data_IF_947232520556
#
_entry.id   IF_947232520556
#
_cell.length_a   1.000
_cell.length_b   1.000
_cell.length_c   1.000
_cell.angle_alpha   90.00
_cell.angle_beta   90.00
_cell.angle_gamma   90.00
#
_symmetry.space_group_name_H-M   'P 1'
#
loop_
_entity.id
_entity.type
_entity.pdbx_description
1 polymer ?
#
# COMPACT_ATOMS: atom_id res chain seq x y z
N UNK A 1 -16.50 -2.89 -46.30
CA UNK A 1 -17.08 -2.94 -44.66
C UNK A 1 -15.96 -2.84 -43.93
N UNK A 2 -15.71 -2.04 -43.12
CA UNK A 2 -14.43 -1.72 -42.62
C UNK A 2 -14.30 -2.41 -41.01
N UNK A 3 -13.63 -2.71 -40.74
CA UNK A 3 -12.98 -3.75 -39.61
C UNK A 3 -11.51 -3.45 -39.21
N UNK A 4 -11.22 -2.32 -38.53
CA UNK A 4 -9.97 -1.98 -38.14
C UNK A 4 -9.77 -2.62 -36.90
N UNK A 5 -9.02 -4.05 -37.03
CA UNK A 5 -8.58 -4.96 -36.10
C UNK A 5 -7.81 -3.29 -34.83
N UNK A 6 -8.28 -3.48 -33.62
CA UNK A 6 -7.53 -2.76 -32.68
C UNK A 6 -6.36 -3.38 -32.43
N UNK A 7 -5.14 -2.32 -32.45
CA UNK A 7 -3.65 -3.14 -31.74
C UNK A 7 -4.08 -2.34 -30.74
N UNK A 8 -4.16 -3.79 -29.05
CA UNK A 8 -3.84 -3.78 -27.93
C UNK A 8 -2.26 -4.12 -28.26
N UNK A 9 -1.45 -3.14 -27.93
CA UNK A 9 0.13 -3.59 -27.38
C UNK A 9 -0.05 -3.07 -26.02
N UNK A 10 -0.02 -4.40 -25.61
CA UNK A 10 0.42 -4.71 -24.41
C UNK A 10 2.00 -4.30 -24.45
N UNK A 11 1.98 -3.08 -23.55
CA UNK A 11 2.84 -2.85 -22.88
C UNK A 11 3.81 -3.56 -21.40
N UNK A 12 4.65 -4.73 -22.08
CA UNK A 12 5.30 -5.73 -20.95
C UNK A 12 6.18 -4.20 -20.25
N UNK A 13 5.54 -3.72 -18.90
CA UNK A 13 6.55 -2.96 -18.39
C UNK A 13 7.25 -4.12 -17.74
N UNK A 14 8.58 -4.32 -18.14
CA UNK A 14 9.52 -4.91 -17.20
C UNK A 14 9.79 -4.03 -15.88
N UNK A 15 9.49 -4.71 -15.17
CA UNK A 15 9.79 -4.30 -13.27
C UNK A 15 10.84 -4.84 -13.77
N UNK A 16 12.16 -4.44 -13.53
CA UNK A 16 13.54 -5.13 -13.64
C UNK A 16 13.50 -4.24 -12.20
N UNK A 17 13.15 -5.18 -10.76
CA UNK A 17 13.53 -5.10 -9.60
C UNK A 17 14.81 -4.79 -9.11
N UNK A 18 15.88 -3.57 -9.25
CA UNK A 18 16.90 -3.39 -8.77
C UNK A 18 16.28 -2.67 -7.96
N UNK A 19 16.35 -3.37 -6.79
CA UNK A 19 15.80 -2.43 -5.17
C UNK A 19 18.01 -2.93 -4.73
N UNK A 20 18.27 -1.35 -5.16
CA UNK A 20 19.52 -1.29 -4.60
C UNK A 20 19.15 0.04 -4.03
N UNK A 21 19.12 -0.11 -2.31
CA UNK A 21 18.79 0.82 -1.75
C UNK A 21 19.68 2.08 -1.74
N UNK A 22 18.59 3.38 -2.89
CA UNK A 22 19.07 4.23 -2.05
C UNK A 22 17.75 4.66 -0.78
N UNK A 23 18.12 4.92 0.20
CA UNK A 23 17.26 5.93 0.85
C UNK A 23 15.93 6.27 0.77
N UNK A 24 14.79 5.84 0.61
CA UNK A 24 13.72 6.67 -0.23
C UNK A 24 13.66 8.16 0.36
N UNK A 25 13.75 8.64 -0.85
CA UNK A 25 13.47 10.50 -0.73
C UNK A 25 12.30 10.75 0.06
N UNK A 26 11.06 10.02 -0.20
CA UNK A 26 9.85 10.00 0.17
C UNK A 26 9.17 9.37 -0.15
N UNK A 27 7.71 9.11 -0.20
CA UNK A 27 6.78 8.93 -0.89
C UNK A 27 6.56 10.35 -2.30
N UNK A 28 6.33 10.13 -3.38
CA UNK A 28 6.18 10.84 -4.62
C UNK A 28 4.61 10.88 -4.85
N UNK A 29 3.73 11.89 -5.41
CA UNK A 29 2.27 12.25 -5.67
C UNK A 29 2.33 11.05 -6.47
N UNK A 30 3.10 10.91 -7.57
CA UNK A 30 2.96 10.06 -8.34
C UNK A 30 2.72 8.53 -8.40
N UNK A 31 3.69 7.85 -7.30
CA UNK A 31 3.82 6.31 -6.61
C UNK A 31 2.59 6.95 -5.34
N UNK A 32 2.49 7.63 -4.80
CA UNK A 32 0.87 7.81 -4.13
C UNK A 32 -0.11 7.30 -5.02
N UNK A 33 -0.61 7.98 -6.22
CA UNK A 33 -1.35 8.01 -7.28
C UNK A 33 -1.37 5.84 -7.52
N UNK A 34 -0.72 6.04 -7.75
CA UNK A 34 -0.71 4.09 -8.13
C UNK A 34 -0.73 3.23 -6.84
N UNK A 35 -0.53 3.56 -5.48
CA UNK A 35 -1.27 2.87 -4.31
C UNK A 35 -2.72 2.58 -4.65
N UNK A 36 -3.19 1.86 -4.22
CA UNK A 36 -4.75 1.30 -4.22
C UNK A 36 -5.07 0.68 -3.30
N UNK A 37 -6.41 0.80 -2.76
CA UNK A 37 -6.96 -0.62 -1.95
C UNK A 37 -6.84 -1.86 -2.07
N UNK A 38 -6.82 -2.65 -1.09
CA UNK A 38 -6.49 -3.72 -1.38
C UNK A 38 -4.80 -4.35 -1.80
N UNK A 39 -4.10 -3.78 -1.80
CA UNK A 39 -2.92 -3.91 -1.69
C UNK A 39 -2.28 -4.39 -0.34
N UNK A 40 -1.32 -5.07 -0.19
CA UNK A 40 -0.27 -5.09 1.13
C UNK A 40 0.74 -4.51 1.56
N UNK A 41 0.83 -4.19 3.15
CA UNK A 41 2.14 -3.32 3.16
C UNK A 41 3.13 -3.47 2.59
N UNK A 42 3.62 -4.67 2.03
CA UNK A 42 4.33 -5.21 1.07
C UNK A 42 4.42 -4.30 -0.51
N UNK A 43 3.48 -4.52 -0.92
CA UNK A 43 3.51 -4.15 -2.28
C UNK A 43 3.85 -2.48 -2.08
N UNK A 44 2.91 -1.29 -1.04
CA UNK A 44 3.19 -0.65 -1.01
C UNK A 44 4.72 0.03 -0.42
N UNK A 45 5.48 -0.81 0.38
CA UNK A 45 6.95 -0.75 0.70
C UNK A 45 7.62 -0.59 -1.01
N UNK A 46 7.28 -1.67 -1.65
CA UNK A 46 7.74 -1.76 -2.92
C UNK A 46 7.41 -0.83 -3.87
N UNK A 47 6.19 -0.26 -4.15
CA UNK A 47 6.20 1.17 -4.67
C UNK A 47 6.93 2.10 -4.35
N UNK A 48 6.91 2.71 -2.89
CA UNK A 48 7.71 3.43 -2.46
C UNK A 48 9.27 3.57 -2.41
N UNK A 49 9.78 2.03 -2.53
CA UNK A 49 11.09 1.95 -2.63
C UNK A 49 11.59 1.89 -0.43
N UNK A 50 10.70 1.88 0.16
CA UNK A 50 11.28 2.66 1.31
C UNK A 50 9.95 2.35 2.77
N UNK A 51 10.02 1.72 3.70
CA UNK A 51 9.39 1.27 5.13
C UNK A 51 8.54 3.06 5.55
N UNK A 52 7.49 2.70 5.82
CA UNK A 52 6.52 3.83 6.42
C UNK A 52 6.84 3.68 8.19
N UNK A 53 6.32 4.21 8.95
CA UNK A 53 6.76 4.52 10.87
C UNK A 53 5.49 4.33 11.03
N UNK A 54 5.02 3.31 11.54
CA UNK A 54 3.72 3.16 12.16
C UNK A 54 3.42 4.22 13.45
N UNK A 55 2.06 5.21 12.61
CA UNK A 55 1.82 5.64 13.71
C UNK A 55 0.24 5.94 14.39
N UNK A 56 -0.32 4.78 14.24
CA UNK A 56 -1.53 3.91 15.07
C UNK A 56 -1.37 2.68 14.93
N UNK A 57 -2.49 1.78 16.15
CA UNK A 57 -2.47 0.53 15.92
C UNK A 57 -4.16 0.27 17.05
N UNK A 58 -4.67 -0.48 16.34
CA UNK A 58 -6.04 -0.36 17.06
C UNK A 58 -6.62 -1.90 16.64
N UNK A 59 -7.16 -2.61 18.22
CA UNK A 59 -7.81 -3.87 17.89
C UNK A 59 -9.24 -3.58 18.60
N UNK A 60 -9.89 -4.20 18.03
CA UNK A 60 -11.41 -4.27 18.32
C UNK A 60 -11.84 -5.59 18.21
N UNK A 61 -12.67 -6.19 19.05
CA UNK A 61 -12.82 -7.69 19.45
C UNK A 61 -14.43 -7.45 19.33
N UNK A 62 -14.52 -8.68 17.89
CA UNK A 62 -15.91 -8.57 17.68
C UNK A 62 -16.74 -10.04 17.88
N UNK A 63 -17.60 -10.78 18.41
CA UNK A 63 -18.64 -12.13 18.63
C UNK A 63 -17.29 -12.91 17.38
N UNK A 64 -17.16 -13.02 16.19
CA UNK A 64 -16.29 -14.48 15.61
C UNK A 64 -14.54 -13.73 15.14
N UNK A 65 -14.23 -12.34 15.31
CA UNK A 65 -13.63 -11.92 15.26
C UNK A 65 -12.76 -10.90 15.63
N UNK A 66 -11.54 -10.91 15.48
CA UNK A 66 -10.82 -9.72 16.31
C UNK A 66 -10.41 -8.65 15.12
N UNK A 67 -10.54 -7.60 14.65
CA UNK A 67 -10.10 -6.61 13.86
C UNK A 67 -8.66 -5.76 14.24
N UNK A 68 -7.70 -5.65 13.38
CA UNK A 68 -6.26 -5.38 13.72
C UNK A 68 -6.25 -4.16 12.89
N UNK A 69 -6.32 -2.72 13.17
CA UNK A 69 -6.15 -2.04 11.69
C UNK A 69 -4.64 -0.73 12.57
N UNK A 70 -3.52 -0.73 11.62
CA UNK A 70 -2.67 -0.24 11.75
C UNK A 70 -2.69 1.17 10.64
N UNK A 71 -2.04 2.00 11.26
CA UNK A 71 -1.77 3.39 9.92
C UNK A 71 -0.06 3.17 10.22
N UNK A 72 0.00 3.82 9.05
CA UNK A 72 1.62 3.96 8.61
C UNK A 72 1.73 5.28 7.78
N UNK A 73 2.80 6.04 8.32
CA UNK A 73 2.80 7.30 7.61
C UNK A 73 4.04 7.20 6.87
N UNK A 74 4.50 7.75 5.57
CA UNK A 74 5.25 8.20 4.57
C UNK A 74 5.69 8.85 4.46
N UNK A 75 6.58 9.51 4.79
CA UNK A 75 7.59 11.36 4.52
C UNK A 75 7.18 11.26 2.78
N UNK A 76 7.43 12.61 2.23
CA UNK A 76 7.06 12.77 1.14
C UNK A 76 8.60 13.08 0.88
N UNK A 77 8.78 13.42 -0.39
CA UNK A 77 9.71 14.02 -0.91
C UNK A 77 10.01 15.57 -0.84
N UNK A 78 9.11 16.31 -1.17
CA UNK A 78 9.33 17.57 -0.77
C UNK A 78 8.53 18.29 0.85
N UNK A 79 8.40 17.28 1.55
CA UNK A 79 7.92 17.71 3.19
C UNK A 79 6.56 17.67 3.83
N UNK A 80 5.59 16.91 2.11
CA UNK A 80 4.65 16.54 2.77
C UNK A 80 4.52 14.80 3.18
N UNK A 81 3.56 14.46 3.13
CA UNK A 81 3.43 12.95 3.76
C UNK A 81 2.13 12.05 3.16
N UNK A 82 2.14 11.08 2.91
CA UNK A 82 1.24 9.84 2.79
C UNK A 82 0.87 9.23 4.16
N UNK A 83 -0.80 9.23 4.43
CA UNK A 83 -1.13 8.07 5.32
C UNK A 83 -2.01 6.74 4.46
N UNK A 84 -1.36 5.04 5.12
CA UNK A 84 -1.64 4.35 4.78
C UNK A 84 -2.62 3.75 5.64
N UNK A 85 -3.94 3.54 5.87
CA UNK A 85 -4.71 2.09 6.61
C UNK A 85 -4.95 0.85 6.55
N UNK A 86 -3.99 0.10 7.13
CA UNK A 86 -4.61 -1.42 6.41
C UNK A 86 -4.97 -1.83 8.02
N UNK A 87 -5.77 -2.63 7.27
CA UNK A 87 -7.07 -3.87 8.24
C UNK A 87 -6.90 -5.30 8.16
N UNK A 88 -6.63 -6.00 9.13
CA UNK A 88 -7.48 -7.26 9.05
C UNK A 88 -7.68 -8.03 10.04
N UNK A 89 -8.84 -8.71 9.63
CA UNK A 89 -9.55 -9.60 10.60
C UNK A 89 -9.01 -10.96 10.75
N UNK A 90 -9.16 -11.03 12.02
CA UNK A 90 -8.61 -12.68 12.33
C UNK A 90 -9.71 -13.63 13.22
N UNK A 91 -10.38 -14.72 12.43
CA UNK A 91 -11.64 -14.79 12.71
C UNK A 91 -11.02 -15.97 14.52
N UNK A 92 -11.61 -15.73 15.39
CA UNK A 92 -11.31 -16.96 16.80
C UNK A 92 -11.18 -18.46 16.39
N UNK A 93 -12.06 -18.92 15.75
CA UNK A 93 -11.77 -20.18 15.40
C UNK A 93 -10.93 -20.76 14.56
N UNK A 94 -9.65 -19.79 13.99
CA UNK A 94 -8.74 -20.16 13.03
C UNK A 94 -7.83 -18.56 13.22
N UNK A 95 -7.30 -19.22 14.36
CA UNK A 95 -6.05 -17.85 14.91
C UNK A 95 -5.11 -18.61 14.10
N UNK A 96 -4.67 -17.44 13.21
CA UNK A 96 -3.68 -17.25 12.35
C UNK A 96 -3.21 -16.00 12.13
N UNK A 97 -2.17 -15.25 12.87
CA UNK A 97 -2.06 -14.09 12.54
C UNK A 97 -0.62 -13.41 11.95
N UNK A 98 -0.98 -12.94 11.03
CA UNK A 98 0.09 -12.77 10.14
C UNK A 98 -0.42 -11.16 9.77
N UNK A 99 0.50 -9.92 10.32
CA UNK A 99 -0.25 -8.77 9.51
C UNK A 99 0.33 -8.23 8.05
N UNK A 100 1.06 -9.11 8.04
CA UNK A 100 1.66 -8.85 6.31
C UNK A 100 0.70 -9.39 5.53
N UNK A 101 -0.17 -9.83 5.65
CA UNK A 101 -1.53 -10.35 4.86
C UNK A 101 -2.59 -9.34 5.16
N UNK A 102 -2.19 -8.24 5.67
CA UNK A 102 -2.65 -7.01 6.02
C UNK A 102 -3.22 -6.22 4.88
N UNK A 103 -4.93 -5.53 4.35
CA UNK A 103 -4.80 -5.02 3.09
C UNK A 103 -5.12 -3.66 3.42
N UNK A 104 -4.13 -2.93 2.98
CA UNK A 104 -4.88 -1.07 2.25
C UNK A 104 -6.37 -1.14 2.10
N UNK A 105 -7.29 -0.20 3.15
CA UNK A 105 -8.31 0.22 3.68
C UNK A 105 -8.58 1.46 3.29
N UNK A 106 -7.30 2.24 4.19
CA UNK A 106 -8.09 3.39 3.26
C UNK A 106 -6.39 4.01 2.92
N UNK A 107 -6.20 5.78 2.31
CA UNK A 107 -5.02 6.23 2.12
C UNK A 107 -5.55 8.08 2.28
N UNK A 108 -4.55 8.55 2.44
CA UNK A 108 -4.81 9.88 3.15
C UNK A 108 -3.42 10.53 2.16
N UNK A 109 -3.32 11.74 1.74
CA UNK A 109 -1.97 12.32 1.39
C UNK A 109 -2.07 14.28 1.93
N UNK A 110 -1.21 14.47 2.24
CA UNK A 110 -0.53 15.94 3.03
C UNK A 110 0.42 16.72 2.24
N UNK A 111 0.43 17.41 1.07
CA UNK A 111 1.38 18.33 0.56
C UNK A 111 2.09 17.47 -0.09
N UNK A 112 1.90 16.40 -0.52
CA UNK A 112 2.65 16.01 -1.82
C UNK A 112 3.08 16.41 -3.35
N UNK A 113 2.15 17.91 -3.09
CA UNK A 113 2.48 18.47 -4.32
C UNK A 113 3.60 18.26 -5.27
#
# INVERSE_FOLDING_TARGET
MKKILSFITIALLALTCTACGSDPSGISKAEFDEIHTGQTYSDVVDIVGGEGTKVAETEEEFDDYIEFTHTYKFNGENGGYAEFVFTKKSYKDVLKMNFDDAELTSKNQYDLS
#
